data_IF_207930779871
#
_entry.id   IF_207930779871
#
_cell.length_a   1.000
_cell.length_b   1.000
_cell.length_c   1.000
_cell.angle_alpha   90.00
_cell.angle_beta   90.00
_cell.angle_gamma   90.00
#
_symmetry.space_group_name_H-M   'P 1'
#
loop_
_entity.id
_entity.type
_entity.pdbx_description
1 polymer ?
#
# COMPACT_ATOMS: atom_id res chain seq x y z
N UNK A 1 15.33 13.92 -4.98
CA UNK A 1 15.20 15.39 -4.47
C UNK A 1 14.10 14.66 -3.31
N UNK A 2 14.25 14.36 -2.17
CA UNK A 2 13.38 14.14 -1.04
C UNK A 2 12.48 15.60 -1.11
N UNK A 3 11.53 15.54 -1.28
CA UNK A 3 10.26 16.46 -0.93
C UNK A 3 9.98 16.41 0.66
N UNK A 4 9.36 17.54 1.12
CA UNK A 4 8.59 17.48 2.52
C UNK A 4 7.38 16.66 2.86
N UNK A 5 6.93 16.73 1.82
CA UNK A 5 5.60 15.89 1.53
C UNK A 5 5.43 14.38 1.96
N UNK A 6 6.63 13.85 0.59
CA UNK A 6 7.17 12.30 1.04
C UNK A 6 7.39 11.49 2.27
N UNK A 7 8.44 12.39 2.96
CA UNK A 7 8.64 12.11 4.87
C UNK A 7 6.79 11.97 4.91
N UNK A 8 6.02 12.62 5.25
CA UNK A 8 4.98 13.24 5.29
C UNK A 8 3.80 11.76 5.06
N UNK A 9 3.96 11.83 3.75
CA UNK A 9 3.43 10.58 3.26
C UNK A 9 3.67 9.24 3.91
N UNK A 10 4.73 9.05 3.95
CA UNK A 10 5.43 7.88 4.78
C UNK A 10 5.20 7.49 6.52
N UNK A 11 5.27 8.23 7.08
CA UNK A 11 5.18 9.26 8.58
C UNK A 11 3.17 8.07 9.03
N UNK A 12 2.49 8.65 7.36
CA UNK A 12 0.77 8.43 7.60
C UNK A 12 0.74 7.04 7.13
N UNK A 13 1.45 6.55 6.33
CA UNK A 13 1.38 5.68 5.78
C UNK A 13 1.78 4.60 7.30
N UNK A 14 2.97 4.64 7.98
CA UNK A 14 3.60 4.08 8.81
C UNK A 14 2.65 3.73 10.37
N UNK A 15 1.27 4.81 10.35
CA UNK A 15 0.46 5.26 11.14
C UNK A 15 -0.78 4.21 10.62
N UNK A 16 -0.83 4.12 9.56
CA UNK A 16 -1.82 3.02 8.53
C UNK A 16 -1.59 1.98 9.48
N UNK A 17 -0.20 1.51 9.20
CA UNK A 17 0.19 0.36 9.44
C UNK A 17 0.45 -0.49 10.19
N UNK A 18 0.79 0.27 11.41
CA UNK A 18 0.72 0.34 12.88
C UNK A 18 -1.04 0.24 13.14
N UNK A 19 -2.01 0.89 12.68
CA UNK A 19 -3.52 0.42 12.92
C UNK A 19 -4.23 -1.04 12.50
N UNK A 20 -3.16 -1.29 10.89
CA UNK A 20 -3.42 -2.65 10.42
C UNK A 20 -3.19 -3.82 10.97
N UNK A 21 -1.81 -2.95 11.51
CA UNK A 21 -1.03 -4.38 12.97
C UNK A 21 -1.81 -4.61 14.32
N UNK A 22 -2.38 -3.52 14.97
CA UNK A 22 -2.93 -3.31 16.09
C UNK A 22 -4.45 -4.11 15.89
N UNK A 23 -5.26 -3.44 15.23
CA UNK A 23 -6.36 -4.13 14.62
C UNK A 23 -6.72 -5.39 13.61
N UNK A 24 -6.00 -6.14 13.88
CA UNK A 24 -6.01 -7.28 13.15
C UNK A 24 -7.10 -8.18 12.86
N UNK A 25 -7.92 -8.11 14.07
CA UNK A 25 -8.35 -8.48 14.23
C UNK A 25 -10.32 -8.29 13.63
N UNK A 26 -10.23 -6.86 13.83
CA UNK A 26 -11.50 -5.94 13.68
C UNK A 26 -11.27 -6.16 11.82
N UNK A 27 -9.93 -5.98 11.18
CA UNK A 27 -9.72 -6.55 9.73
C UNK A 27 -10.12 -7.44 9.23
N UNK A 28 -10.24 -8.73 10.23
CA UNK A 28 -11.17 -9.88 9.47
C UNK A 28 -12.55 -9.64 8.89
N UNK A 29 -13.19 -8.16 9.50
CA UNK A 29 -14.51 -8.23 9.23
C UNK A 29 -14.93 -7.26 7.87
N UNK A 30 -13.03 -7.11 7.09
CA UNK A 30 -13.24 -6.92 5.73
C UNK A 30 -13.57 -8.13 4.80
N UNK A 31 -14.13 -7.47 3.75
CA UNK A 31 -13.96 -8.73 3.07
C UNK A 31 -13.08 -8.67 1.94
N UNK A 32 -12.48 -9.76 1.84
CA UNK A 32 -11.08 -10.13 1.47
C UNK A 32 -10.05 -9.40 1.22
N UNK A 33 -9.83 -8.93 3.02
CA UNK A 33 -8.70 -8.12 3.31
C UNK A 33 -7.39 -8.45 2.92
N UNK A 34 -7.30 -9.45 2.40
CA UNK A 34 -5.51 -10.12 1.69
C UNK A 34 -5.50 -9.39 0.64
N UNK A 35 -5.91 -9.22 -0.45
CA UNK A 35 -5.13 -8.07 -0.97
C UNK A 35 -5.03 -6.20 -0.92
N UNK A 36 -6.22 -6.15 -0.01
CA UNK A 36 -6.24 -4.91 0.72
C UNK A 36 -4.52 -4.84 1.70
N UNK A 37 -4.34 -5.52 2.33
CA UNK A 37 -3.24 -5.71 3.32
C UNK A 37 -2.02 -5.49 2.39
N UNK A 38 -2.04 -6.37 1.50
CA UNK A 38 -0.84 -6.08 0.35
C UNK A 38 -0.80 -4.92 -0.35
N UNK A 39 -1.62 -3.93 -0.51
CA UNK A 39 -1.68 -3.05 -1.41
C UNK A 39 -0.77 -2.28 -0.39
N UNK A 40 -1.45 -2.50 0.69
CA UNK A 40 -1.00 -0.87 2.08
C UNK A 40 0.32 -1.33 1.95
N UNK A 41 0.54 -2.10 2.12
CA UNK A 41 1.90 -3.20 2.39
C UNK A 41 3.07 -2.72 1.63
N UNK A 42 2.58 -3.06 -0.27
CA UNK A 42 3.49 -2.05 -1.14
C UNK A 42 3.54 -0.72 -1.26
N UNK A 43 2.66 -0.38 -1.32
CA UNK A 43 2.54 1.17 -0.95
C UNK A 43 3.31 1.91 0.19
N UNK A 44 3.73 1.10 1.27
CA UNK A 44 4.33 1.55 2.31
C UNK A 44 5.61 1.64 1.58
N UNK A 45 6.44 -0.03 1.19
CA UNK A 45 7.66 0.19 0.67
C UNK A 45 7.73 0.90 -0.28
N UNK A 46 6.74 1.42 -1.22
CA UNK A 46 7.16 2.61 -2.55
C UNK A 46 7.75 3.42 -1.62
N UNK A 47 7.00 3.92 -0.91
CA UNK A 47 6.81 5.37 0.22
C UNK A 47 8.43 5.22 0.82
N UNK A 48 8.87 4.31 1.30
CA UNK A 48 10.10 3.82 1.93
C UNK A 48 11.59 3.96 0.65
N UNK A 49 11.56 3.39 -0.16
CA UNK A 49 12.22 3.41 -1.18
C UNK A 49 12.45 4.93 -1.94
N UNK A 50 11.25 5.81 -2.48
CA UNK A 50 11.19 7.15 -2.87
C UNK A 50 12.06 7.76 -1.57
N UNK A 51 11.84 8.12 -0.07
CA UNK A 51 12.79 8.48 0.58
C UNK A 51 13.81 8.04 0.65
N UNK A 52 14.60 6.39 0.41
CA UNK A 52 15.66 6.31 0.02
C UNK A 52 16.61 6.35 -0.93
N UNK A 53 15.85 6.48 -2.11
CA UNK A 53 15.90 6.99 -3.23
C UNK A 53 16.92 8.53 -3.48
N UNK A 54 16.40 9.15 -2.57
CA UNK A 54 16.88 10.67 -2.34
C UNK A 54 18.13 10.51 -2.05
N UNK A 55 18.60 9.49 -0.94
CA UNK A 55 19.84 9.46 -0.45
C UNK A 55 21.38 8.20 -1.22
N UNK A 56 20.57 7.44 -2.21
CA UNK A 56 21.78 6.32 -2.76
C UNK A 56 20.68 6.18 -3.87
N UNK A 57 21.43 5.17 -4.64
CA UNK A 57 21.33 4.19 -5.63
C UNK A 57 20.03 4.82 -6.76
N UNK A 58 19.25 5.81 -6.93
CA UNK A 58 18.70 6.49 -7.96
C UNK A 58 17.95 5.21 -8.94
N UNK A 59 18.75 5.13 -9.59
CA UNK A 59 18.17 4.00 -10.91
C UNK A 59 17.16 3.16 -10.08
N UNK A 60 17.92 2.13 -9.70
CA UNK A 60 17.73 0.83 -9.22
C UNK A 60 16.29 0.79 -8.22
N UNK A 61 16.31 1.87 -6.74
CA UNK A 61 15.20 2.61 -5.66
C UNK A 61 14.02 2.93 -6.77
N UNK A 62 13.95 3.87 -7.71
CA UNK A 62 13.21 4.27 -8.38
C UNK A 62 12.41 3.48 -8.87
N UNK A 63 13.02 2.79 -10.07
CA UNK A 63 12.62 1.22 -10.36
C UNK A 63 11.81 0.53 -9.49
N UNK A 64 12.47 -0.06 -8.27
CA UNK A 64 11.54 -0.63 -7.47
C UNK A 64 10.45 0.25 -6.54
N UNK A 65 10.80 1.22 -6.61
CA UNK A 65 9.38 2.21 -6.10
C UNK A 65 8.20 1.87 -6.97
N UNK A 66 8.63 2.25 -8.22
CA UNK A 66 7.25 1.63 -9.28
C UNK A 66 6.97 0.43 -9.36
N UNK A 67 7.74 -0.14 -9.46
CA UNK A 67 6.96 -1.83 -8.77
C UNK A 67 6.50 -1.96 -7.76
N UNK A 68 6.58 -1.38 -6.77
CA UNK A 68 5.88 -1.61 -5.71
C UNK A 68 4.86 -0.83 -5.74
N UNK A 69 4.39 0.38 -6.43
CA UNK A 69 3.02 1.43 -6.54
C UNK A 69 2.57 0.64 -7.59
N UNK A 70 3.06 0.00 -8.83
CA UNK A 70 1.97 -0.87 -10.13
C UNK A 70 1.83 -1.90 -8.82
N UNK A 71 2.22 -2.57 -7.99
CA UNK A 71 1.53 -3.95 -7.61
C UNK A 71 0.84 -3.77 -6.37
N UNK A 72 0.66 -2.28 -5.69
CA UNK A 72 -0.16 -1.93 -4.95
C UNK A 72 -1.47 -1.20 -5.56
N UNK A 73 -1.43 -1.12 -6.38
CA UNK A 73 -2.41 -0.38 -7.51
C UNK A 73 -3.48 -1.87 -8.15
N UNK A 74 -2.58 -2.53 -8.50
CA UNK A 74 -3.27 -3.95 -8.97
C UNK A 74 -3.67 -5.14 -7.58
N UNK A 75 -2.62 -4.49 -6.43
CA UNK A 75 -3.64 -5.38 -5.63
C UNK A 75 -5.00 -4.84 -5.29
N UNK A 76 -4.79 -3.29 -5.26
CA UNK A 76 -6.52 -2.57 -4.64
C UNK A 76 -6.82 -2.99 -5.19
N UNK A 77 -7.02 -2.82 -7.00
CA UNK A 77 -8.21 -3.09 -8.02
C UNK A 77 -8.81 -4.22 -8.04
N UNK A 78 -7.84 -5.34 -7.40
CA UNK A 78 -8.34 -6.22 -7.63
C UNK A 78 -8.93 -6.67 -6.40
N UNK A 79 -8.76 -6.24 -5.15
CA UNK A 79 -9.89 -6.13 -3.64
C UNK A 79 -10.95 -5.37 -4.14
N UNK A 80 -10.61 -4.36 -4.77
CA UNK A 80 -12.57 -3.26 -5.36
C UNK A 80 -12.89 -4.48 -5.71
N UNK A 81 -12.77 -5.14 -6.81
CA UNK A 81 -13.82 -6.14 -7.77
C UNK A 81 -14.08 -6.88 -6.77
N UNK A 82 -12.96 -7.88 -6.09
CA UNK A 82 -13.94 -8.86 -5.50
C UNK A 82 -14.57 -8.55 -3.98
N UNK A 83 -14.98 -7.12 -3.99
CA UNK A 83 -15.85 -6.46 -3.27
C UNK A 83 -16.87 -6.52 -3.73
N UNK A 84 -16.98 -5.53 -4.87
CA UNK A 84 -17.70 -5.57 -6.25
C UNK A 84 -18.75 -6.81 -6.73
N UNK A 85 -18.18 -7.75 -7.12
CA UNK A 85 -18.27 -9.01 -7.61
C UNK A 85 -19.29 -9.66 -6.78
N UNK A 86 -18.97 -9.62 -5.45
CA UNK A 86 -19.36 -10.39 -4.42
C UNK A 86 -20.77 -9.92 -3.78
N UNK A 87 -20.45 -8.25 -4.07
CA UNK A 87 -21.89 -7.30 -3.70
C UNK A 87 -22.97 -7.66 -4.84
N UNK A 88 -22.59 -7.93 -6.05
CA UNK A 88 -23.54 -7.89 -7.22
C UNK A 88 -23.89 -9.52 -7.32
N UNK A 89 -23.52 -10.65 -6.26
CA UNK A 89 -24.05 -11.76 -6.26
C UNK A 89 -24.84 -12.18 -5.12
N UNK A 90 -25.34 -10.96 -4.32
CA UNK A 90 -25.59 -11.22 -3.11
C UNK A 90 -27.15 -10.19 -3.09
N UNK A 91 -27.70 -9.55 -4.69
CA UNK A 91 -28.60 -8.86 -5.01
C UNK A 91 -29.40 -10.12 -6.01
#
# INVERSE_FOLDING_TARGET
MVESYEVVAWVIATGVLTILVMFREELKLIPHAGPLKIAFLCMYIGLMLTILEGFTWFGVLNTLEHIFNFASAVAFVFWVYLVTERGANKT
#
